data_IF_321778444020
#
_entry.id   IF_321778444020
#
_cell.length_a   1.000
_cell.length_b   1.000
_cell.length_c   1.000
_cell.angle_alpha   90.00
_cell.angle_beta   90.00
_cell.angle_gamma   90.00
#
_symmetry.space_group_name_H-M   'P 1'
#
loop_
_entity.id
_entity.type
_entity.pdbx_description
1 polymer ?
#
# COMPACT_ATOMS: atom_id res chain seq x y z
N UNK A 1 -8.00 -21.31 19.44
CA UNK A 1 -9.07 -21.65 19.83
C UNK A 1 -10.28 -21.46 19.57
N UNK A 2 -10.65 -22.72 18.03
CA UNK A 2 -11.80 -21.73 17.10
C UNK A 2 -13.07 -21.96 17.89
N UNK A 3 -14.21 -21.26 17.42
CA UNK A 3 -15.39 -20.40 17.96
C UNK A 3 -16.14 -22.14 17.46
N UNK A 4 -15.83 -22.92 16.79
CA UNK A 4 -16.14 -24.80 17.35
C UNK A 4 -15.87 -25.04 18.41
N UNK A 5 -14.58 -25.08 18.57
CA UNK A 5 -13.92 -25.74 19.85
C UNK A 5 -14.66 -25.36 21.17
N UNK A 6 -14.97 -23.97 20.56
CA UNK A 6 -15.64 -23.36 22.21
C UNK A 6 -16.78 -23.87 22.25
N UNK A 7 -17.90 -23.67 21.26
CA UNK A 7 -19.41 -24.73 21.24
C UNK A 7 -19.09 -25.85 21.54
N UNK A 8 -18.40 -27.04 21.28
CA UNK A 8 -17.87 -28.18 21.93
C UNK A 8 -17.80 -27.81 23.08
N UNK A 9 -16.94 -27.52 23.91
CA UNK A 9 -16.89 -27.34 25.15
C UNK A 9 -18.17 -27.64 25.89
N UNK A 10 -18.75 -26.35 25.68
CA UNK A 10 -19.66 -25.63 25.93
C UNK A 10 -21.08 -26.50 26.24
N UNK A 11 -21.21 -27.48 24.48
CA UNK A 11 -22.44 -28.39 24.43
C UNK A 11 -21.99 -30.15 25.43
N UNK A 12 -20.56 -30.27 25.24
CA UNK A 12 -19.70 -31.12 25.88
C UNK A 12 -20.18 -30.78 27.60
N UNK A 13 -20.34 -29.66 28.16
CA UNK A 13 -20.57 -29.67 29.50
C UNK A 13 -22.09 -30.11 29.78
N UNK A 14 -23.24 -29.53 29.17
CA UNK A 14 -24.12 -30.24 29.01
C UNK A 14 -24.75 -31.56 28.84
N UNK A 15 -23.89 -32.31 28.57
CA UNK A 15 -24.20 -33.91 28.61
C UNK A 15 -24.50 -33.92 27.14
N UNK A 16 -25.10 -33.16 26.01
CA UNK A 16 -25.36 -33.39 24.87
C UNK A 16 -24.26 -33.55 23.75
N UNK A 17 -24.15 -35.08 23.56
CA UNK A 17 -23.18 -35.32 22.53
C UNK A 17 -23.41 -34.91 21.21
N UNK A 18 -22.37 -34.23 20.48
CA UNK A 18 -23.54 -33.62 18.99
C UNK A 18 -22.78 -34.31 17.67
N UNK A 19 -23.87 -35.06 17.51
CA UNK A 19 -24.14 -35.74 16.18
C UNK A 19 -23.29 -34.96 15.00
N UNK A 20 -23.19 -34.06 15.30
CA UNK A 20 -22.07 -33.31 13.65
C UNK A 20 -20.56 -32.41 14.14
N UNK A 21 -19.77 -33.41 14.10
CA UNK A 21 -18.10 -32.71 14.39
C UNK A 21 -18.36 -31.87 13.27
N UNK A 22 -18.05 -30.92 13.61
CA UNK A 22 -17.86 -29.69 12.41
C UNK A 22 -16.40 -28.97 12.35
N UNK A 23 -15.88 -30.04 11.71
CA UNK A 23 -14.21 -30.11 11.11
C UNK A 23 -14.53 -28.92 10.24
N UNK A 24 -14.05 -27.55 10.40
CA UNK A 24 -13.68 -26.87 9.43
C UNK A 24 -12.22 -26.82 9.45
N UNK A 25 -11.94 -27.32 8.16
CA UNK A 25 -10.56 -27.63 7.59
C UNK A 25 -10.16 -26.13 6.65
N UNK A 26 -9.54 -25.12 7.24
CA UNK A 26 -9.36 -23.98 6.59
C UNK A 26 -9.05 -24.65 4.45
N UNK A 27 -9.41 -23.80 3.99
CA UNK A 27 -9.21 -23.80 2.57
C UNK A 27 -8.34 -23.40 2.29
N UNK A 28 -7.54 -21.69 2.67
CA UNK A 28 -6.02 -21.57 2.91
C UNK A 28 -5.30 -21.46 3.96
N UNK A 29 -4.08 -21.59 4.16
CA UNK A 29 -3.17 -21.64 5.56
C UNK A 29 -3.53 -22.09 6.57
N UNK A 30 -3.79 -23.65 6.63
CA UNK A 30 -3.73 -24.32 7.70
C UNK A 30 -3.21 -24.13 8.67
N UNK A 31 -1.82 -23.40 8.42
CA UNK A 31 -0.98 -23.09 9.69
C UNK A 31 -0.65 -21.25 9.62
N UNK A 32 -1.91 -21.06 8.92
CA UNK A 32 -1.63 -19.29 9.01
C UNK A 32 -1.40 -18.41 10.86
N UNK A 33 -0.78 -17.36 11.10
CA UNK A 33 -1.16 -17.18 12.34
C UNK A 33 -1.47 -15.79 11.97
N UNK A 34 -1.96 -14.52 12.56
CA UNK A 34 -2.28 -13.50 12.36
C UNK A 34 -1.35 -12.11 11.41
N UNK A 35 -0.14 -12.76 12.26
CA UNK A 35 1.24 -12.31 12.12
C UNK A 35 0.90 -12.42 10.29
N UNK A 36 1.31 -13.63 9.31
CA UNK A 36 1.06 -14.23 8.52
C UNK A 36 0.12 -12.82 7.09
N UNK A 37 -0.99 -12.90 8.13
CA UNK A 37 -2.08 -12.16 7.37
C UNK A 37 -1.63 -9.94 7.67
N UNK A 38 -1.32 -10.51 8.37
CA UNK A 38 -1.19 -8.71 8.95
C UNK A 38 0.29 -8.24 8.36
N UNK A 39 1.49 -8.71 8.45
CA UNK A 39 2.69 -8.36 8.06
C UNK A 39 2.30 -7.93 6.16
N UNK A 40 2.00 -8.66 5.28
CA UNK A 40 1.94 -8.32 3.73
C UNK A 40 1.65 -6.94 3.91
N UNK A 41 -0.31 -6.94 4.49
CA UNK A 41 -0.60 -5.78 4.76
C UNK A 41 0.28 -4.25 5.11
N UNK A 42 0.80 -4.18 6.18
CA UNK A 42 1.21 -3.77 7.05
C UNK A 42 2.48 -3.13 6.14
N UNK A 43 3.47 -4.27 5.36
CA UNK A 43 4.75 -3.90 4.62
C UNK A 43 4.14 -3.37 3.32
N UNK A 44 3.09 -3.38 2.44
CA UNK A 44 2.35 -2.07 1.55
C UNK A 44 2.13 -0.85 2.46
N UNK A 45 1.23 -0.84 3.40
CA UNK A 45 1.35 0.75 3.84
C UNK A 45 2.68 1.27 4.70
N UNK A 46 3.25 0.64 4.80
CA UNK A 46 4.68 1.28 5.45
C UNK A 46 6.06 1.94 4.41
N UNK A 47 5.63 1.68 2.96
CA UNK A 47 5.71 1.60 1.71
C UNK A 47 4.85 3.13 1.13
N UNK A 48 3.84 2.86 1.38
CA UNK A 48 2.74 4.07 1.23
C UNK A 48 3.03 4.72 1.88
N UNK A 49 3.17 5.25 2.96
CA UNK A 49 3.01 6.00 4.26
C UNK A 49 4.90 6.31 4.06
N UNK A 50 5.54 6.37 4.26
CA UNK A 50 7.35 6.33 4.03
C UNK A 50 7.72 6.87 2.54
N UNK A 51 6.84 6.64 1.05
CA UNK A 51 7.17 6.98 -0.11
C UNK A 51 6.53 8.27 -0.24
N UNK A 52 5.30 8.15 0.28
CA UNK A 52 4.75 9.45 0.33
C UNK A 52 5.09 10.72 0.89
N UNK A 53 5.60 10.21 2.33
CA UNK A 53 6.08 11.84 2.75
C UNK A 53 7.41 12.32 2.74
N UNK A 54 8.07 11.37 2.41
CA UNK A 54 9.53 11.98 1.70
C UNK A 54 9.57 12.62 0.74
N UNK A 55 8.71 12.09 -0.46
CA UNK A 55 8.63 12.62 -1.63
C UNK A 55 8.08 14.37 -1.56
N UNK A 56 6.93 13.92 -0.64
CA UNK A 56 6.41 15.91 0.23
C UNK A 56 6.99 16.21 0.35
N UNK A 57 8.14 15.74 1.22
CA UNK A 57 8.97 17.15 2.45
C UNK A 57 10.13 17.69 0.82
N UNK A 58 10.49 16.50 0.78
CA UNK A 58 11.28 17.18 -0.50
C UNK A 58 10.89 17.89 -1.21
N UNK A 59 10.10 17.60 -2.49
CA UNK A 59 9.29 18.18 -3.06
C UNK A 59 8.99 19.72 -2.56
N UNK A 60 7.95 19.85 -1.66
CA UNK A 60 7.76 20.89 -0.71
C UNK A 60 9.35 21.80 -0.46
N UNK A 61 10.16 21.54 0.11
CA UNK A 61 11.16 22.22 0.35
C UNK A 61 12.13 22.48 -0.55
N UNK A 62 12.45 21.46 -1.48
CA UNK A 62 13.04 22.23 -2.79
C UNK A 62 12.20 23.63 -3.31
N UNK A 63 11.05 23.69 -3.28
CA UNK A 63 10.36 24.54 -3.78
C UNK A 63 10.73 25.68 -3.00
N UNK A 64 10.33 25.28 -1.60
CA UNK A 64 10.20 26.79 -0.54
C UNK A 64 12.33 27.55 -0.66
N UNK A 65 13.00 26.73 -0.83
CA UNK A 65 14.06 26.98 -1.10
C UNK A 65 14.63 27.66 -2.28
N UNK A 66 13.97 27.69 -3.22
CA UNK A 66 14.38 28.32 -4.40
C UNK A 66 14.85 27.54 -5.17
N UNK A 67 15.34 26.05 -5.01
CA UNK A 67 15.80 25.31 -5.82
C UNK A 67 14.98 24.75 -7.46
N UNK A 68 13.99 24.51 -7.02
CA UNK A 68 13.09 24.20 -7.93
C UNK A 68 12.73 25.16 -9.55
N UNK A 69 12.58 26.01 -8.86
CA UNK A 69 12.81 27.58 -9.84
C UNK A 69 13.83 27.72 -10.45
N UNK A 70 15.26 27.30 -9.91
CA UNK A 70 16.32 27.31 -10.66
C UNK A 70 16.42 26.31 -11.57
N UNK A 71 16.16 25.28 -11.15
CA UNK A 71 16.44 24.20 -12.65
C UNK A 71 15.14 24.04 -13.28
N UNK A 72 13.94 24.86 -13.26
CA UNK A 72 12.91 25.21 -13.77
C UNK A 72 13.24 26.08 -15.02
N UNK A 73 14.69 26.97 -14.56
CA UNK A 73 15.05 28.05 -15.34
C UNK A 73 16.03 27.66 -16.44
N UNK A 74 16.94 26.61 -16.23
CA UNK A 74 17.07 25.82 -17.58
C UNK A 74 16.82 25.05 -18.53
N UNK A 75 17.11 24.77 -19.07
CA UNK A 75 16.42 24.66 -21.03
C UNK A 75 15.60 23.11 -20.54
N UNK A 76 15.51 22.82 -18.97
CA UNK A 76 14.99 21.68 -18.65
C UNK A 76 13.02 21.60 -18.75
N UNK A 77 12.54 20.45 -18.96
CA UNK A 77 11.10 20.68 -19.26
C UNK A 77 10.52 20.27 -17.77
N UNK A 78 9.35 20.44 -17.42
CA UNK A 78 8.89 20.28 -16.13
C UNK A 78 8.44 18.42 -16.49
N UNK A 79 8.33 17.54 -17.38
CA UNK A 79 8.21 16.43 -17.49
C UNK A 79 9.39 15.80 -17.07
N UNK A 80 10.77 16.57 -17.98
CA UNK A 80 11.94 15.70 -17.45
C UNK A 80 12.63 15.77 -15.96
N UNK A 81 11.87 17.11 -15.07
CA UNK A 81 12.12 16.76 -14.32
C UNK A 81 11.24 16.09 -13.33
N UNK A 82 9.91 15.92 -13.64
CA UNK A 82 9.39 14.77 -12.92
C UNK A 82 9.85 13.12 -13.15
N UNK A 83 10.09 13.26 -14.22
CA UNK A 83 10.74 12.03 -14.61
C UNK A 83 12.07 11.75 -14.24
N UNK A 84 12.89 12.83 -14.00
CA UNK A 84 14.47 11.89 -13.12
C UNK A 84 13.74 12.27 -11.73
N UNK A 85 13.20 12.83 -11.06
CA UNK A 85 12.75 12.46 -9.51
C UNK A 85 11.99 11.57 -9.63
N UNK A 86 11.39 10.96 -10.80
CA UNK A 86 10.52 9.24 -11.04
C UNK A 86 11.30 8.72 -10.73
N UNK A 87 12.52 8.48 -11.61
CA UNK A 87 13.33 7.22 -11.50
C UNK A 87 14.16 7.50 -10.25
N UNK A 88 14.57 8.59 -9.73
CA UNK A 88 15.83 8.50 -8.80
C UNK A 88 14.78 8.14 -7.67
N UNK A 89 13.67 8.26 -6.83
CA UNK A 89 13.35 8.25 -6.00
C UNK A 89 12.03 6.94 -6.40
N UNK A 90 11.71 6.51 -7.15
CA UNK A 90 11.53 5.08 -7.78
C UNK A 90 12.73 4.08 -7.55
N UNK A 91 13.79 4.03 -8.26
CA UNK A 91 15.13 3.34 -7.48
C UNK A 91 15.00 3.02 -5.88
N UNK A 92 14.88 4.21 -4.99
CA UNK A 92 14.79 4.49 -3.85
C UNK A 92 13.71 3.83 -3.26
N UNK A 93 12.58 3.62 -3.70
CA UNK A 93 11.36 2.89 -3.39
C UNK A 93 11.74 1.24 -3.77
N UNK A 94 12.38 1.07 -5.16
CA UNK A 94 12.00 -0.41 -5.20
C UNK A 94 13.74 -0.77 -4.17
N UNK A 95 14.50 -0.53 -3.75
CA UNK A 95 15.44 -0.36 -3.07
C UNK A 95 14.53 -0.90 -0.84
N UNK A 96 13.61 0.26 -1.10
CA UNK A 96 13.20 0.03 0.29
C UNK A 96 12.32 -0.71 0.08
N UNK A 97 11.00 -1.69 -0.64
CA UNK A 97 10.22 -2.27 -0.75
C UNK A 97 11.27 -3.96 -0.68
N UNK A 98 12.33 -4.26 -1.65
CA UNK A 98 13.28 -5.36 -1.65
C UNK A 98 13.61 -5.35 0.03
N UNK A 99 14.32 -4.36 0.96
CA UNK A 99 14.33 -4.44 2.53
C UNK A 99 13.52 -5.07 2.98
N UNK A 100 12.25 -4.51 3.25
CA UNK A 100 11.23 -4.64 3.87
C UNK A 100 10.68 -5.74 3.56
N UNK A 101 10.32 -6.75 2.42
CA UNK A 101 10.42 -8.63 1.61
C UNK A 101 11.03 -8.78 2.74
N UNK A 102 12.43 -8.45 2.44
CA UNK A 102 13.37 -9.51 3.16
C UNK A 102 13.20 -9.60 4.47
N UNK A 103 13.10 -8.23 5.26
CA UNK A 103 12.82 -8.20 6.70
C UNK A 103 11.24 -9.33 6.82
N UNK A 104 10.35 -8.78 6.39
CA UNK A 104 9.22 -9.24 6.21
C UNK A 104 9.56 -10.99 6.23
N UNK A 105 10.37 -11.60 5.33
CA UNK A 105 10.17 -13.34 5.19
C UNK A 105 11.67 -13.57 6.53
N UNK A 106 12.37 -12.93 6.74
CA UNK A 106 13.68 -13.58 7.46
C UNK A 106 13.60 -13.28 8.38
N UNK A 107 12.42 -12.06 9.16
CA UNK A 107 12.77 -11.28 10.58
C UNK A 107 11.40 -12.12 11.28
N UNK A 108 10.13 -11.65 10.21
CA UNK A 108 8.99 -12.10 10.72
C UNK A 108 8.57 -14.02 10.58
N UNK A 109 9.48 -14.45 9.91
CA UNK A 109 9.32 -15.84 8.76
C UNK A 109 7.95 -16.17 8.82
N UNK A 110 7.14 -14.97 7.64
CA UNK A 110 6.41 -15.02 7.23
C UNK A 110 6.02 -16.04 6.49
N UNK A 111 5.01 -17.14 6.37
CA UNK A 111 4.82 -18.16 5.01
C UNK A 111 4.76 -17.49 4.03
N UNK A 112 5.81 -18.11 2.90
CA UNK A 112 4.84 -17.54 1.32
C UNK A 112 4.74 -18.80 0.67
N UNK A 113 3.58 -18.83 -0.23
CA UNK A 113 3.05 -19.69 -0.35
C UNK A 113 2.82 -19.89 -1.94
N UNK A 114 3.11 -17.97 -2.69
CA UNK A 114 3.55 -17.99 -4.26
C UNK A 114 4.95 -17.08 -4.40
N UNK A 115 4.76 -16.71 -5.57
CA UNK A 115 6.17 -16.10 -6.03
C UNK A 115 6.06 -14.88 -5.42
N UNK A 116 7.17 -14.48 -4.41
CA UNK A 116 7.70 -13.71 -3.71
C UNK A 116 7.86 -12.68 -5.03
N UNK A 117 8.37 -12.53 -5.87
CA UNK A 117 9.51 -11.38 -7.32
C UNK A 117 7.57 -10.93 -7.39
N UNK A 118 6.30 -11.93 -7.45
CA UNK A 118 5.27 -11.02 -7.87
C UNK A 118 4.34 -9.96 -6.72
N UNK A 119 4.57 -10.61 -5.74
CA UNK A 119 4.49 -9.48 -4.34
C UNK A 119 5.53 -8.37 -4.50
N UNK A 120 6.78 -9.02 -4.65
CA UNK A 120 7.65 -7.48 -5.00
C UNK A 120 7.00 -6.21 -6.14
N UNK A 121 6.95 -6.67 -7.16
CA UNK A 121 6.03 -6.22 -8.25
C UNK A 121 5.22 -5.49 -8.06
N UNK A 122 3.87 -6.06 -6.95
CA UNK A 122 2.76 -5.11 -6.59
C UNK A 122 3.38 -3.92 -5.68
N UNK A 123 4.09 -4.31 -5.07
CA UNK A 123 4.65 -3.07 -4.13
C UNK A 123 5.38 -2.07 -4.29
N UNK A 124 6.04 -2.64 -5.51
CA UNK A 124 7.34 -1.98 -6.31
C UNK A 124 6.31 -0.84 -7.36
N UNK A 125 5.28 -0.90 -7.67
CA UNK A 125 4.46 -0.52 -8.27
C UNK A 125 3.82 0.72 -7.39
N UNK A 126 3.04 -0.05 -6.41
CA UNK A 126 2.86 1.02 -4.82
C UNK A 126 3.66 2.14 -5.09
N UNK A 127 5.38 1.90 -4.77
CA UNK A 127 6.13 2.76 -4.05
C UNK A 127 6.21 3.85 -5.43
N UNK A 128 6.18 3.66 -6.69
CA UNK A 128 6.25 4.65 -7.75
C UNK A 128 4.62 5.40 -8.24
N UNK A 129 3.69 4.60 -7.61
CA UNK A 129 2.20 5.67 -7.14
C UNK A 129 1.86 6.75 -6.45
N UNK A 130 2.83 6.17 -5.15
CA UNK A 130 3.27 6.63 -3.88
C UNK A 130 3.74 8.27 -3.82
N UNK A 131 5.11 7.80 -4.77
CA UNK A 131 5.68 8.79 -5.17
C UNK A 131 5.05 9.94 -6.13
N UNK A 132 4.06 9.36 -7.02
CA UNK A 132 3.31 10.29 -7.54
C UNK A 132 2.36 10.67 -6.92
N UNK A 133 1.83 10.39 -5.91
CA UNK A 133 1.11 11.09 -4.92
C UNK A 133 1.57 12.25 -3.84
N UNK A 134 2.72 11.41 -3.43
CA UNK A 134 3.79 12.44 -2.78
C UNK A 134 4.11 14.08 -3.45
N UNK A 135 4.53 13.97 -5.11
CA UNK A 135 4.69 15.01 -5.72
C UNK A 135 3.19 15.82 -6.14
N UNK A 136 1.94 15.18 -5.90
CA UNK A 136 0.73 16.01 -5.94
C UNK A 136 1.00 16.21 -5.03
N UNK A 137 1.14 15.58 -3.49
CA UNK A 137 0.35 16.44 -2.55
C UNK A 137 1.15 17.57 -1.70
N UNK A 138 2.38 18.02 -2.57
CA UNK A 138 3.34 18.67 -2.62
C UNK A 138 2.81 20.51 -3.00
N UNK A 139 2.01 20.26 -3.88
CA UNK A 139 1.04 21.36 -3.96
C UNK A 139 -0.01 22.19 -2.98
N UNK A 140 -0.17 21.14 -2.17
CA UNK A 140 -0.98 21.79 -1.06
C UNK A 140 0.03 22.85 -0.08
N UNK A 141 0.72 22.30 0.12
CA UNK A 141 2.00 22.98 1.06
C UNK A 141 2.67 23.78 0.71
N UNK A 142 3.50 25.20 1.17
CA UNK A 142 4.21 26.00 0.97
C UNK A 142 5.52 25.60 1.75
N UNK A 143 5.68 25.32 2.74
CA UNK A 143 6.43 24.71 3.77
C UNK A 143 6.70 22.72 3.97
N UNK A 144 7.81 22.63 4.53
CA UNK A 144 7.65 21.38 4.90
C UNK A 144 7.11 20.80 6.12
N UNK A 145 7.44 22.11 7.53
CA UNK A 145 5.96 21.85 8.51
C UNK A 145 5.13 22.07 8.21
N UNK A 146 4.12 22.81 7.43
CA UNK A 146 2.94 22.21 7.11
C UNK A 146 2.84 21.09 5.98
N UNK A 147 3.60 20.63 5.44
CA UNK A 147 3.35 19.11 4.73
C UNK A 147 3.10 18.02 5.75
N UNK A 148 4.10 18.25 6.73
CA UNK A 148 4.18 17.30 7.83
C UNK A 148 2.55 17.53 8.46
N UNK A 149 2.10 18.78 8.96
CA UNK A 149 1.04 18.66 9.90
C UNK A 149 -0.40 18.31 8.86
N UNK A 150 -0.33 18.59 7.61
CA UNK A 150 -1.65 18.22 6.85
C UNK A 150 -1.69 17.13 6.57
N UNK A 151 -0.22 15.80 6.09
CA UNK A 151 -0.19 14.70 5.97
C UNK A 151 -0.98 13.68 6.55
N UNK A 152 -1.22 13.79 8.16
CA UNK A 152 -1.75 12.76 8.71
C UNK A 152 -3.34 12.82 8.36
N UNK A 153 -4.22 14.00 7.68
CA UNK A 153 -5.75 14.21 7.57
C UNK A 153 -5.59 13.11 5.89
N UNK A 154 -4.63 12.77 5.22
CA UNK A 154 -4.27 12.19 4.28
C UNK A 154 -4.15 10.39 4.57
N UNK A 155 -3.34 10.12 5.20
CA UNK A 155 -2.87 9.25 5.38
C UNK A 155 -3.91 8.04 6.49
N UNK A 156 -4.46 9.04 7.55
CA UNK A 156 -5.38 8.03 8.44
C UNK A 156 -6.45 7.30 7.49
N UNK A 157 -7.58 8.65 6.93
CA UNK A 157 -8.20 7.40 6.41
C UNK A 157 -8.18 6.38 5.21
N UNK A 158 -6.36 6.83 4.60
CA UNK A 158 -6.15 5.79 3.86
C UNK A 158 -5.59 4.46 4.10
N UNK A 159 -5.34 4.53 5.12
CA UNK A 159 -4.59 3.87 6.69
C UNK A 159 -5.71 2.78 7.13
N UNK A 160 -7.11 3.46 7.24
CA UNK A 160 -8.77 2.20 8.07
C UNK A 160 -8.85 1.87 6.37
N UNK A 161 -8.90 2.50 5.11
CA UNK A 161 -9.74 1.95 3.93
C UNK A 161 -8.90 0.85 3.44
N UNK A 162 -7.66 0.75 3.88
CA UNK A 162 -6.56 0.10 2.81
C UNK A 162 -6.43 -1.56 3.00
N UNK A 163 -7.73 -1.70 3.98
CA UNK A 163 -7.73 -2.99 4.37
C UNK A 163 -6.00 -3.64 5.58
N UNK A 164 -5.42 -3.18 5.79
CA UNK A 164 -4.14 -3.45 5.87
C UNK A 164 -4.73 -4.46 7.47
N UNK A 165 -5.81 -3.89 8.54
CA UNK A 165 -6.14 -4.74 9.44
C UNK A 165 -7.24 -5.92 9.41
N UNK A 166 -8.18 -5.85 8.66
CA UNK A 166 -9.22 -6.73 8.33
C UNK A 166 -9.33 -6.82 6.77
N UNK A 167 -9.72 -7.83 6.36
CA UNK A 167 -10.27 -7.84 5.43
C UNK A 167 -10.94 -6.78 4.29
N UNK A 168 -11.04 -6.51 3.18
CA UNK A 168 -11.86 -5.72 2.96
C UNK A 168 -13.74 -5.82 2.88
N UNK A 169 -13.75 -7.06 2.41
CA UNK A 169 -15.10 -7.61 3.03
C UNK A 169 -15.84 -7.51 4.07
N UNK A 170 -14.94 -7.51 4.77
CA UNK A 170 -15.16 -6.35 6.72
C UNK A 170 -15.73 -5.24 6.91
N UNK A 171 -14.99 -4.36 5.65
CA UNK A 171 -15.80 -3.09 5.74
C UNK A 171 -17.36 -2.77 5.65
N UNK A 172 -17.89 -2.11 6.51
CA UNK A 172 -19.31 -1.61 5.85
C UNK A 172 -19.00 -1.32 4.59
N UNK A 173 -20.84 -1.50 4.16
CA UNK A 173 -20.41 -1.60 2.77
C UNK A 173 -20.80 -0.09 2.01
N UNK A 174 -21.14 0.66 2.63
CA UNK A 174 -21.40 2.19 2.39
C UNK A 174 -19.71 2.82 2.29
N UNK A 175 -19.40 2.16 3.33
CA UNK A 175 -17.70 3.11 2.93
C UNK A 175 -16.64 2.30 2.29
N UNK A 176 -16.97 0.45 1.72
CA UNK A 176 -16.14 0.32 1.21
C UNK A 176 -16.12 0.31 -0.34
N UNK A 177 -16.82 1.23 -1.29
CA UNK A 177 -16.48 1.80 -2.05
C UNK A 177 -15.52 2.48 -2.26
N UNK A 178 -14.98 3.34 -1.34
CA UNK A 178 -14.20 4.15 -0.88
C UNK A 178 -12.54 3.56 -0.58
N UNK A 179 -12.79 2.61 -0.79
CA UNK A 179 -11.19 1.70 -0.48
C UNK A 179 -11.09 1.56 -1.88
N UNK A 180 -11.73 1.71 -2.77
CA UNK A 180 -11.65 1.43 -3.94
C UNK A 180 -10.24 2.81 -4.65
N UNK A 181 -10.67 3.94 -4.07
CA UNK A 181 -10.11 5.15 -4.39
C UNK A 181 -8.26 5.33 -3.50
N UNK A 182 -8.18 4.27 -2.84
CA UNK A 182 -7.44 4.24 -1.86
C UNK A 182 -6.03 3.15 -2.75
N UNK A 183 -5.24 3.68 -2.96
CA UNK A 183 -3.90 2.66 -3.93
C UNK A 183 -3.33 1.96 -3.30
N UNK A 184 -3.12 2.30 -1.63
CA UNK A 184 -2.56 0.87 -1.10
C UNK A 184 -3.72 -0.55 -0.71
N UNK A 185 -5.01 -0.33 -0.66
CA UNK A 185 -5.60 -1.00 -1.00
C UNK A 185 -5.29 -2.69 -1.84
N UNK A 186 -5.19 -1.94 -3.46
CA UNK A 186 -5.06 -3.18 -4.31
C UNK A 186 -3.50 -3.64 -3.80
N UNK A 187 -2.35 -3.15 -3.51
CA UNK A 187 -1.48 -3.83 -3.20
C UNK A 187 -1.47 -4.58 -2.07
N UNK A 188 -2.11 -4.20 -0.81
CA UNK A 188 -2.49 -4.98 0.31
C UNK A 188 -3.02 -6.57 0.17
N UNK A 189 -4.03 -6.33 -1.15
CA UNK A 189 -5.16 -7.47 -1.32
C UNK A 189 -3.90 -8.51 -2.60
N UNK A 190 -2.70 -7.41 -3.45
CA UNK A 190 -2.07 -8.57 -4.27
C UNK A 190 -1.20 -8.94 -3.21
N UNK A 191 -0.89 -8.30 -2.26
CA UNK A 191 0.39 -8.67 -2.05
C UNK A 191 -0.21 -10.25 -1.14
N UNK A 192 -1.29 -10.05 -0.39
CA UNK A 192 -1.66 -11.44 0.46
C UNK A 192 -2.40 -12.71 -0.49
N UNK A 193 -2.91 -11.54 -1.77
CA UNK A 193 -3.29 -13.16 -2.36
C UNK A 193 -2.11 -13.98 -2.76
N UNK A 194 -1.02 -13.29 -3.29
CA UNK A 194 0.63 -13.97 -3.41
C UNK A 194 1.11 -14.92 -2.77
N UNK A 195 0.74 -14.03 -1.00
CA UNK A 195 2.04 -14.91 -0.23
C UNK A 195 1.00 -15.73 0.43
N UNK A 196 -0.59 -15.43 0.92
CA UNK A 196 -1.23 -16.72 1.55
C UNK A 196 -1.62 -17.28 1.10
N UNK A 197 -2.36 -17.14 -0.34
CA UNK A 197 -3.12 -17.45 -1.20
C UNK A 197 -2.34 -18.77 -2.36
N UNK A 198 -1.34 -18.16 -2.90
CA UNK A 198 -0.46 -18.51 -3.63
C UNK A 198 -0.86 -18.45 -5.21
N UNK A 199 -1.64 -17.08 -5.36
CA UNK A 199 -2.02 -16.59 -6.15
C UNK A 199 -1.40 -16.39 -7.61
N UNK A 200 -1.09 -16.81 -8.35
CA UNK A 200 -0.59 -16.16 -9.71
C UNK A 200 -0.86 -14.94 -10.55
N UNK A 201 -0.33 -14.48 -11.59
CA UNK A 201 -0.63 -13.24 -12.00
C UNK A 201 -1.85 -13.17 -13.04
N UNK A 202 -2.58 -14.28 -12.82
CA UNK A 202 -3.56 -14.61 -13.66
C UNK A 202 -4.78 -13.56 -12.99
N UNK A 203 -5.18 -13.96 -11.44
CA UNK A 203 -5.86 -13.34 -10.17
C UNK A 203 -5.63 -12.28 -9.55
N UNK A 204 -4.68 -11.62 -9.66
CA UNK A 204 -3.55 -9.81 -9.01
C UNK A 204 -3.41 -9.20 -10.23
N UNK A 205 -3.99 -9.59 -11.85
CA UNK A 205 -3.25 -8.11 -12.41
C UNK A 205 -4.33 -7.22 -12.76
N UNK A 206 -6.01 -7.59 -12.32
CA UNK A 206 -7.02 -6.12 -12.06
C UNK A 206 -6.40 -5.12 -10.63
N UNK A 207 -5.66 -5.59 -9.86
CA UNK A 207 -4.87 -5.22 -8.64
C UNK A 207 -3.73 -4.02 -9.48
N UNK A 208 -2.86 -4.96 -9.98
CA UNK A 208 -1.39 -4.07 -10.39
C UNK A 208 -2.25 -3.07 -11.49
N UNK A 209 -2.89 -3.55 -12.47
CA UNK A 209 -4.01 -2.75 -13.46
C UNK A 209 -4.28 -1.37 -12.84
N UNK A 210 -5.15 -1.34 -11.72
CA UNK A 210 -5.50 -0.44 -10.71
C UNK A 210 -4.10 0.79 -10.11
N UNK A 211 -3.11 -0.37 -9.74
CA UNK A 211 -1.95 0.44 -9.15
C UNK A 211 -1.33 1.44 -10.60
N UNK A 212 -1.22 0.66 -11.94
CA UNK A 212 -0.91 1.26 -12.88
C UNK A 212 -1.83 2.82 -13.36
N UNK A 213 -3.11 2.27 -13.16
CA UNK A 213 -3.72 3.07 -13.58
C UNK A 213 -3.45 4.57 -12.51
N UNK A 214 -3.32 4.36 -11.23
CA UNK A 214 -2.99 4.71 -10.27
C UNK A 214 -2.08 6.08 -10.40
N UNK A 215 -1.06 5.29 -10.71
CA UNK A 215 0.73 5.79 -11.58
C UNK A 215 0.19 6.64 -12.42
N UNK A 216 -0.57 6.44 -13.50
CA UNK A 216 -0.52 7.45 -14.72
C UNK A 216 -1.44 8.67 -13.92
N UNK A 217 -2.36 8.46 -13.62
CA UNK A 217 -3.26 9.70 -13.35
C UNK A 217 -2.79 10.42 -12.23
N UNK A 218 -1.96 10.04 -10.51
CA UNK A 218 -1.30 11.01 -10.45
C UNK A 218 -0.05 11.88 -10.76
N UNK A 219 0.90 11.09 -11.72
CA UNK A 219 1.90 11.43 -12.89
C UNK A 219 1.12 12.85 -13.46
N UNK A 220 0.19 12.22 -13.88
CA UNK A 220 -0.32 13.37 -14.97
C UNK A 220 -0.95 14.97 -14.00
N UNK A 221 -1.49 14.40 -12.74
CA UNK A 221 -2.10 14.87 -11.83
C UNK A 221 -0.87 16.04 -11.53
N UNK A 222 0.17 15.43 -11.24
CA UNK A 222 1.49 16.05 -11.01
C UNK A 222 2.08 16.83 -11.98
N UNK A 223 2.52 16.58 -13.06
CA UNK A 223 2.53 17.30 -14.15
C UNK A 223 1.83 18.83 -14.39
N UNK A 224 0.37 18.73 -14.51
CA UNK A 224 -0.61 19.49 -14.64
C UNK A 224 -0.54 20.66 -13.08
N UNK A 225 -0.06 19.88 -12.26
CA UNK A 225 -0.12 20.56 -11.30
C UNK A 225 0.97 21.47 -11.09
N UNK A 226 2.60 21.15 -11.48
CA UNK A 226 3.43 22.53 -11.48
C UNK A 226 3.37 23.18 -12.63
N UNK A 227 2.83 23.33 -13.75
CA UNK A 227 2.51 24.00 -14.95
C UNK A 227 1.84 24.93 -14.32
N UNK A 228 0.67 24.57 -13.54
CA UNK A 228 -0.24 25.82 -12.96
C UNK A 228 0.31 26.38 -12.01
N UNK A 229 0.94 26.65 -11.52
CA UNK A 229 1.70 27.11 -9.98
C UNK A 229 2.83 28.49 -10.43
N UNK A 230 2.73 28.64 -12.02
CA UNK A 230 3.45 29.70 -12.48
C UNK A 230 2.84 30.72 -13.50
N UNK A 231 1.59 30.82 -13.15
CA UNK A 231 0.35 32.11 -12.94
C UNK A 231 0.27 32.74 -11.75
#
# INVERSE_FOLDING_TARGET
KTVSDAITDTMSEEGVNPALKITSEPIYGQDAEFIDFFVPGILAFVVYLLTTILTLITFVGERANGTLERVLASPVTEGEVVTGYAITFGTLGILQVALLLVIAILVFNIIVVGNVLLAFLAVAILAVTCQALGILLSSLAKRPEQAIQFFPFVVLPAFLLSGVFWPLQAIPAWLRPFSYLVPPTYAVEACRAVMLKGWGLEKIWPDLAALVIFAILFLGLAVWSLKRGKK
#
